data_IF_630333042562
#
_entry.id   IF_630333042562
#
_cell.length_a   1.000
_cell.length_b   1.000
_cell.length_c   1.000
_cell.angle_alpha   90.00
_cell.angle_beta   90.00
_cell.angle_gamma   90.00
#
_symmetry.space_group_name_H-M   'P 1'
#
loop_
_entity.id
_entity.type
_entity.pdbx_description
1 polymer ?
#
# COMPACT_ATOMS: atom_id res chain seq x y z
N UNK A 1 -7.42 -7.74 4.47
CA UNK A 1 -7.62 -6.48 4.65
C UNK A 1 -8.18 -5.49 3.10
N UNK A 2 -8.84 -4.68 4.06
CA UNK A 2 -9.16 -3.50 2.68
C UNK A 2 -8.04 -2.89 2.43
N UNK A 3 -7.88 -2.45 1.33
CA UNK A 3 -6.46 -1.57 0.44
C UNK A 3 -7.38 -0.53 -0.50
N UNK A 4 -6.77 0.15 -0.84
CA UNK A 4 -6.69 1.35 -2.36
C UNK A 4 -6.09 0.43 -3.41
N UNK A 5 -6.59 0.34 -4.48
CA UNK A 5 -5.94 -0.07 -5.74
C UNK A 5 -6.34 0.74 -6.60
N UNK A 6 -5.33 1.29 -7.62
CA UNK A 6 -6.13 1.78 -9.03
C UNK A 6 -6.73 0.26 -9.94
N UNK A 7 -7.63 1.06 -10.30
CA UNK A 7 -8.80 -0.62 -10.98
C UNK A 7 -9.23 0.80 -12.10
N UNK A 8 -8.75 0.14 -13.34
CA UNK A 8 -9.55 0.62 -14.36
C UNK A 8 -9.43 2.42 -14.75
N UNK A 9 -8.28 2.87 -14.26
CA UNK A 9 -8.21 4.01 -13.98
C UNK A 9 -8.61 4.91 -12.81
N UNK A 10 -9.72 4.06 -11.81
CA UNK A 10 -10.10 4.68 -10.91
C UNK A 10 -9.57 4.14 -9.49
N UNK A 11 -9.90 4.95 -8.36
CA UNK A 11 -8.99 4.22 -6.67
C UNK A 11 -10.05 3.51 -6.53
N UNK A 12 -10.60 2.22 -6.54
CA UNK A 12 -10.81 1.33 -5.94
C UNK A 12 -10.72 0.58 -4.30
N UNK A 13 -11.63 0.52 -3.50
CA UNK A 13 -11.40 -0.67 -2.28
C UNK A 13 -11.33 -2.19 -3.03
N UNK A 14 -10.52 -2.56 -2.63
CA UNK A 14 -10.20 -4.10 -2.74
C UNK A 14 -9.43 -5.30 -1.70
N UNK A 15 -9.96 -6.27 -1.64
CA UNK A 15 -9.35 -7.27 -0.75
C UNK A 15 -7.78 -7.74 -1.12
N UNK A 16 -7.22 -7.73 0.43
CA UNK A 16 -5.85 -8.06 -0.12
C UNK A 16 -5.60 -8.90 0.99
N UNK A 17 -4.48 -10.35 0.80
CA UNK A 17 -4.04 -10.89 2.37
C UNK A 17 -3.33 -9.66 2.87
N UNK A 18 -3.29 -10.06 4.27
CA UNK A 18 -2.13 -9.26 5.18
C UNK A 18 -1.25 -10.15 4.81
N UNK A 19 -0.55 -8.72 4.75
CA UNK A 19 0.93 -8.86 4.10
C UNK A 19 1.74 -9.54 5.40
N UNK A 20 2.76 -10.47 5.08
CA UNK A 20 3.88 -11.26 5.69
C UNK A 20 4.59 -10.47 6.40
N UNK A 21 5.47 -10.77 7.61
CA UNK A 21 6.66 -9.39 7.42
C UNK A 21 8.18 -10.28 7.32
N UNK A 22 9.08 -10.00 6.74
CA UNK A 22 9.97 -11.06 6.39
C UNK A 22 11.07 -10.25 6.89
N UNK A 23 12.61 -10.28 6.71
CA UNK A 23 13.91 -10.25 7.20
C UNK A 23 14.08 -8.33 7.18
N UNK A 24 14.34 -8.07 7.77
CA UNK A 24 14.26 -6.45 7.11
C UNK A 24 13.06 -5.33 7.30
N UNK A 25 11.97 -6.35 7.59
CA UNK A 25 10.68 -5.67 7.38
C UNK A 25 10.12 -5.83 8.85
N UNK A 26 8.92 -4.56 8.89
CA UNK A 26 8.17 -4.41 9.87
C UNK A 26 6.62 -4.55 9.32
N UNK A 27 5.69 -4.72 10.23
CA UNK A 27 4.14 -4.92 10.11
C UNK A 27 3.66 -3.71 10.88
N UNK A 28 2.94 -2.62 10.51
CA UNK A 28 1.85 -1.65 10.74
C UNK A 28 0.85 -2.11 10.89
N UNK A 29 0.05 -1.97 12.17
CA UNK A 29 -1.59 -1.59 12.16
C UNK A 29 -1.67 -0.17 12.05
N UNK A 30 -2.16 0.32 10.61
CA UNK A 30 -2.41 1.79 10.14
C UNK A 30 -3.69 2.47 10.99
N UNK A 31 -3.08 3.13 11.85
CA UNK A 31 -3.91 4.06 11.79
C UNK A 31 -4.51 5.13 10.98
N UNK A 32 -3.68 5.63 10.19
CA UNK A 32 -4.09 6.73 9.25
C UNK A 32 -2.85 6.51 8.31
N UNK A 33 -3.47 6.94 6.87
CA UNK A 33 -2.47 6.96 5.53
C UNK A 33 -2.78 8.23 5.16
N UNK A 34 -1.61 9.15 4.20
CA UNK A 34 -1.25 9.96 3.70
C UNK A 34 -1.74 9.92 2.21
N UNK A 35 -2.05 10.66 1.71
CA UNK A 35 -2.88 10.66 0.20
C UNK A 35 -1.62 11.89 -0.63
N UNK A 36 -0.79 11.64 -1.57
CA UNK A 36 -0.08 11.76 -2.61
C UNK A 36 -0.45 12.27 -3.72
N UNK A 37 0.49 12.62 -4.51
CA UNK A 37 0.15 13.28 -6.26
C UNK A 37 0.59 11.39 -6.46
N UNK A 38 1.64 11.28 -6.45
CA UNK A 38 1.83 9.97 -6.83
C UNK A 38 0.30 8.94 -6.92
N UNK A 39 0.24 8.78 -5.88
CA UNK A 39 -1.09 7.66 -5.97
C UNK A 39 -2.08 7.89 -6.96
N UNK A 40 -2.72 9.32 -7.41
CA UNK A 40 -3.15 9.48 -8.34
C UNK A 40 -2.40 9.34 -9.46
N UNK A 41 -1.32 9.46 -9.88
CA UNK A 41 -0.77 9.13 -10.76
C UNK A 41 -0.97 7.72 -10.96
N UNK A 42 -0.53 7.01 -10.25
CA UNK A 42 -0.23 5.35 -10.13
C UNK A 42 -1.98 4.82 -10.54
N UNK A 43 -2.56 5.29 -9.70
CA UNK A 43 -4.37 4.86 -10.34
C UNK A 43 -4.76 4.78 -11.54
N UNK A 44 -4.50 5.91 -12.37
CA UNK A 44 -4.60 6.33 -13.46
C UNK A 44 -3.59 5.28 -14.58
N UNK A 45 -2.48 4.82 -14.17
CA UNK A 45 -1.68 4.42 -14.62
C UNK A 45 -0.46 4.83 -15.47
N UNK A 46 -0.47 6.24 -14.57
CA UNK A 46 0.57 6.87 -15.44
C UNK A 46 1.85 7.10 -14.91
N UNK A 47 1.87 6.29 -13.31
CA UNK A 47 2.86 5.96 -12.44
C UNK A 47 3.34 4.91 -12.23
N UNK A 48 3.27 3.70 -12.90
CA UNK A 48 3.27 2.56 -12.49
C UNK A 48 4.42 1.90 -11.44
N UNK A 49 4.50 0.98 -10.69
CA UNK A 49 5.25 0.58 -9.29
C UNK A 49 6.18 0.07 -9.99
N UNK A 50 7.21 -0.11 -9.81
CA UNK A 50 8.57 -0.91 -10.09
C UNK A 50 8.56 -2.13 -9.76
N UNK A 51 9.32 -3.21 -10.79
CA UNK A 51 9.09 -4.07 -11.15
C UNK A 51 9.21 -5.09 -9.26
N UNK A 52 8.38 -6.00 -8.56
CA UNK A 52 8.66 -6.33 -7.29
C UNK A 52 7.69 -5.78 -6.48
N UNK A 53 7.31 -4.33 -6.80
CA UNK A 53 6.42 -3.39 -6.05
C UNK A 53 4.87 -3.69 -5.70
N UNK A 54 4.18 -3.29 -4.96
CA UNK A 54 2.90 -3.84 -4.81
C UNK A 54 2.16 -2.87 -5.57
N UNK A 55 1.03 -3.19 -5.93
CA UNK A 55 0.09 -2.27 -6.42
C UNK A 55 -1.31 -1.36 -5.95
N UNK A 56 -1.07 -1.56 -4.52
CA UNK A 56 -1.47 -0.90 -3.33
C UNK A 56 -0.99 0.46 -3.44
N UNK A 57 -2.00 1.45 -3.33
CA UNK A 57 -1.77 2.71 -3.39
C UNK A 57 -1.16 3.06 -1.97
N UNK A 58 -0.58 3.86 -2.33
CA UNK A 58 0.38 4.89 -0.82
C UNK A 58 1.51 5.05 -0.80
N UNK A 59 1.99 5.94 -0.19
CA UNK A 59 3.80 5.65 -0.16
C UNK A 59 4.15 6.28 1.31
N UNK A 60 2.99 6.42 2.43
CA UNK A 60 3.34 6.62 3.84
C UNK A 60 2.13 6.20 4.53
N UNK A 61 2.14 5.65 6.06
CA UNK A 61 1.37 5.49 7.13
C UNK A 61 1.58 6.03 8.49
N UNK A 62 1.04 5.98 9.27
CA UNK A 62 1.09 5.89 11.23
C UNK A 62 0.32 4.76 11.50
N UNK A 63 0.74 4.31 12.53
CA UNK A 63 0.30 3.85 13.67
C UNK A 63 0.88 2.69 14.38
N UNK A 64 0.76 1.38 14.67
CA UNK A 64 1.52 1.07 15.99
C UNK A 64 2.33 -0.72 15.23
N UNK A 65 3.54 -0.65 15.20
CA UNK A 65 4.18 -1.81 14.90
C UNK A 65 3.55 -3.13 15.45
N UNK A 66 2.58 -3.71 14.30
CA UNK A 66 2.09 -5.05 15.60
C UNK A 66 3.14 -6.14 15.10
N UNK A 67 4.29 -6.31 14.52
CA UNK A 67 5.60 -7.53 14.33
C UNK A 67 6.59 -6.59 13.78
N UNK A 68 7.40 -7.44 14.08
CA UNK A 68 9.31 -7.52 14.02
C UNK A 68 9.32 -8.53 12.63
N UNK A 69 10.04 -8.33 11.44
CA UNK A 69 10.80 -9.18 11.11
C UNK A 69 11.92 -10.03 11.89
N UNK A 70 12.52 -11.40 11.36
CA UNK A 70 12.90 -12.42 11.74
C UNK A 70 14.53 -11.67 11.84
#
# INVERSE_FOLDING_TARGET
>A
MKALQGVEGQVKWVEEPSPTCDVGQIRIRVAAAGLNRADLLQSAGLYPPPPGASEVLGLECSGVVSEVGP
#
